data_IF_711647415625
#
_entry.id   IF_711647415625
#
_cell.length_a   1.000
_cell.length_b   1.000
_cell.length_c   1.000
_cell.angle_alpha   90.00
_cell.angle_beta   90.00
_cell.angle_gamma   90.00
#
_symmetry.space_group_name_H-M   'P 1'
#
loop_
_entity.id
_entity.type
_entity.pdbx_description
1 polymer ?
#
# COMPACT_ATOMS: atom_id res chain seq x y z
N UNK A 1 19.49 9.07 -2.19
CA UNK A 1 21.29 10.25 -2.33
C UNK A 1 20.65 11.21 -3.77
N UNK A 2 21.07 11.93 -3.54
CA UNK A 2 21.28 13.40 -4.69
C UNK A 2 21.99 12.94 -5.87
N UNK A 3 22.06 13.47 -7.16
CA UNK A 3 22.57 13.00 -8.00
C UNK A 3 24.05 13.53 -8.21
N UNK A 4 24.47 14.51 -7.33
CA UNK A 4 25.52 14.87 -6.57
C UNK A 4 26.54 14.15 -5.79
N UNK A 5 25.25 13.93 -4.95
CA UNK A 5 26.28 12.42 -3.78
C UNK A 5 26.35 11.51 -4.65
N UNK A 6 25.59 11.17 -5.46
CA UNK A 6 26.04 10.02 -6.27
C UNK A 6 27.25 9.69 -7.02
N UNK A 7 27.68 11.18 -7.68
CA UNK A 7 28.23 11.20 -8.30
C UNK A 7 29.90 11.75 -7.44
N UNK A 8 29.91 12.27 -6.42
CA UNK A 8 30.79 12.24 -5.65
C UNK A 8 31.14 10.93 -4.58
N UNK A 9 30.27 10.05 -4.42
CA UNK A 9 30.31 8.53 -4.08
C UNK A 9 29.90 7.74 -4.46
N UNK A 10 30.59 7.16 -5.52
CA UNK A 10 30.22 6.12 -6.62
C UNK A 10 29.77 4.59 -5.43
N UNK A 11 30.38 4.53 -4.25
CA UNK A 11 30.56 3.33 -3.62
C UNK A 11 29.03 3.24 -3.06
N UNK A 12 28.16 4.43 -2.98
CA UNK A 12 26.73 4.21 -2.61
C UNK A 12 25.93 3.92 -3.54
N UNK A 13 26.52 3.52 -5.01
CA UNK A 13 26.07 2.84 -6.08
C UNK A 13 25.84 1.26 -6.20
N UNK A 14 25.15 0.72 -6.62
CA UNK A 14 25.33 -0.58 -6.85
C UNK A 14 26.11 -0.95 -8.47
N UNK A 15 26.46 -2.02 -8.59
CA UNK A 15 27.09 -2.67 -9.67
C UNK A 15 25.69 -3.13 -11.05
N UNK A 16 24.58 -2.55 -10.21
CA UNK A 16 23.45 -3.60 -11.16
C UNK A 16 23.14 -2.74 -12.36
N UNK A 17 23.51 -1.91 -12.28
CA UNK A 17 23.38 -0.58 -14.09
C UNK A 17 22.48 0.76 -13.31
N UNK A 18 22.59 1.51 -14.12
CA UNK A 18 22.29 2.87 -13.67
C UNK A 18 20.89 3.31 -14.57
N UNK A 19 19.74 3.76 -13.02
CA UNK A 19 18.66 4.20 -13.72
C UNK A 19 18.42 5.61 -13.21
N UNK A 20 17.65 5.75 -14.58
CA UNK A 20 17.30 7.78 -14.23
C UNK A 20 15.36 7.35 -14.63
N UNK A 21 15.01 8.38 -13.96
CA UNK A 21 13.81 8.80 -14.42
C UNK A 21 13.18 10.18 -14.17
N UNK A 22 12.34 11.01 -14.69
CA UNK A 22 11.45 12.19 -14.75
C UNK A 22 10.06 11.71 -15.29
N UNK A 23 9.27 11.82 -14.51
CA UNK A 23 7.89 11.29 -14.44
C UNK A 23 7.08 12.23 -13.64
N UNK A 24 5.95 12.41 -14.31
CA UNK A 24 4.77 13.49 -14.21
C UNK A 24 4.20 12.39 -13.16
N UNK A 25 3.47 12.38 -11.77
CA UNK A 25 2.58 11.16 -10.91
C UNK A 25 1.08 12.13 -11.14
N UNK A 26 0.16 11.10 -11.77
CA UNK A 26 -1.10 11.44 -11.38
C UNK A 26 -1.77 10.35 -10.28
N UNK A 27 -1.83 11.01 -8.98
CA UNK A 27 -3.07 10.02 -7.79
C UNK A 27 -4.04 10.04 -7.82
N UNK A 28 -4.86 9.10 -8.57
CA UNK A 28 -6.42 9.02 -8.60
C UNK A 28 -7.08 8.72 -7.60
N UNK A 29 -6.89 7.68 -7.40
CA UNK A 29 -7.63 7.01 -5.93
C UNK A 29 -6.96 7.05 -4.32
N UNK A 30 -6.37 7.88 -3.61
CA UNK A 30 -6.20 8.01 -2.70
C UNK A 30 -6.58 7.21 -1.20
N UNK A 31 -5.52 6.45 -0.63
CA UNK A 31 -6.74 6.18 0.61
C UNK A 31 -5.66 6.72 2.39
N UNK A 32 -6.24 7.63 2.71
CA UNK A 32 -6.18 8.40 3.37
C UNK A 32 -6.65 7.42 4.97
N UNK A 33 -5.71 6.77 5.43
CA UNK A 33 -5.90 5.73 6.77
C UNK A 33 -6.15 6.58 7.83
N UNK A 34 -5.98 7.65 8.28
CA UNK A 34 -5.66 8.89 8.88
C UNK A 34 -4.44 8.27 9.48
N UNK A 35 -3.31 8.19 8.83
CA UNK A 35 -2.43 7.48 9.37
C UNK A 35 -2.47 5.93 9.56
N UNK A 36 -3.15 5.33 9.82
CA UNK A 36 -3.20 3.78 10.56
C UNK A 36 -3.94 4.13 11.55
N UNK A 37 -4.49 5.40 12.61
CA UNK A 37 -4.89 5.61 13.71
C UNK A 37 -6.10 6.74 13.76
N UNK A 38 -6.87 6.61 14.58
CA UNK A 38 -7.82 8.03 15.28
C UNK A 38 -6.95 9.54 15.44
N UNK A 39 -7.09 10.36 15.48
CA UNK A 39 -6.50 11.58 15.23
C UNK A 39 -5.49 11.34 16.84
N UNK A 40 -6.38 10.94 18.73
CA UNK A 40 -6.24 11.14 19.27
C UNK A 40 -4.71 10.11 19.84
N UNK A 41 -4.57 8.88 19.04
CA UNK A 41 -3.73 7.72 18.85
C UNK A 41 -2.63 8.34 18.35
N UNK A 42 -2.59 9.02 17.35
CA UNK A 42 -1.46 9.69 16.57
C UNK A 42 -1.19 10.34 17.27
N UNK A 43 -1.55 11.74 17.63
CA UNK A 43 -1.05 12.93 18.42
C UNK A 43 -0.77 12.05 19.91
N UNK A 44 -0.99 11.13 20.29
CA UNK A 44 -0.21 10.22 21.61
C UNK A 44 0.87 9.56 21.15
N UNK A 45 1.16 9.38 19.70
CA UNK A 45 2.54 8.59 18.94
C UNK A 45 2.41 7.24 19.46
N UNK A 46 0.89 6.31 19.65
CA UNK A 46 0.48 5.19 20.12
C UNK A 46 0.71 4.04 19.29
N UNK A 47 0.92 4.46 18.10
CA UNK A 47 1.88 3.19 17.03
C UNK A 47 2.91 3.20 16.78
N UNK A 48 3.62 2.70 16.47
CA UNK A 48 5.15 2.04 16.24
C UNK A 48 5.34 1.77 14.39
N UNK A 49 4.51 1.99 13.81
CA UNK A 49 3.99 1.89 12.36
C UNK A 49 3.17 2.80 12.53
N UNK A 50 3.14 3.60 11.02
CA UNK A 50 2.18 4.45 10.56
C UNK A 50 2.02 4.08 8.71
N UNK A 51 1.10 3.88 7.91
CA UNK A 51 1.26 3.65 6.59
C UNK A 51 -0.16 4.48 6.03
N UNK A 52 0.00 5.33 5.00
CA UNK A 52 -0.76 5.76 4.21
C UNK A 52 -0.40 5.55 2.61
N UNK A 53 -1.78 5.38 1.88
CA UNK A 53 -1.28 5.19 0.60
C UNK A 53 -1.82 6.47 0.06
N UNK A 54 -0.93 6.79 -0.39
CA UNK A 54 -1.21 8.48 -1.46
C UNK A 54 -1.82 8.41 -2.59
N UNK A 55 -1.81 6.87 -3.18
CA UNK A 55 -2.42 6.96 -4.55
C UNK A 55 -2.80 5.29 -4.75
N UNK A 56 -3.49 4.76 -4.33
CA UNK A 56 -3.23 3.09 -4.94
C UNK A 56 -4.02 2.98 -6.24
N UNK A 57 -4.28 4.05 -6.78
CA UNK A 57 -4.11 4.31 -8.67
C UNK A 57 -3.54 5.83 -8.67
N UNK A 58 -2.54 5.40 -9.08
CA UNK A 58 -1.46 6.35 -9.48
C UNK A 58 -1.17 6.19 -11.32
N UNK A 59 -1.56 7.29 -11.75
CA UNK A 59 -0.77 7.13 -13.78
C UNK A 59 0.42 7.97 -13.79
N UNK A 60 1.19 7.24 -14.59
CA UNK A 60 2.73 8.03 -14.97
C UNK A 60 2.73 8.52 -16.30
N UNK A 61 3.33 9.18 -16.34
CA UNK A 61 4.00 9.92 -17.76
C UNK A 61 5.45 10.58 -17.84
N UNK A 62 6.31 10.61 -18.58
CA UNK A 62 7.40 10.47 -18.84
C UNK A 62 8.23 9.70 -19.24
N UNK A 63 9.17 9.84 -18.42
CA UNK A 63 10.59 8.66 -19.11
C UNK A 63 11.41 8.09 -18.00
N UNK A 64 11.90 6.78 -18.40
CA UNK A 64 12.74 6.18 -17.72
C UNK A 64 13.66 5.67 -18.67
N UNK A 65 14.67 5.95 -18.03
CA UNK A 65 16.55 5.91 -18.96
C UNK A 65 16.83 4.48 -17.95
N UNK A 66 17.21 3.51 -18.39
CA UNK A 66 17.22 2.05 -17.94
C UNK A 66 18.58 1.78 -18.26
N UNK A 67 20.20 1.82 -18.24
CA UNK A 67 21.23 1.27 -18.62
C UNK A 67 22.02 1.89 -20.03
N UNK A 68 21.25 3.33 -20.20
CA UNK A 68 21.02 4.28 -21.44
C UNK A 68 20.21 3.92 -22.72
N UNK A 69 18.90 2.84 -22.07
CA UNK A 69 17.89 2.74 -22.90
C UNK A 69 16.90 3.60 -22.18
N UNK A 70 15.93 4.19 -23.66
CA UNK A 70 14.83 5.13 -22.89
C UNK A 70 13.58 4.40 -22.97
N UNK A 71 13.16 4.60 -22.02
CA UNK A 71 11.23 3.83 -21.81
C UNK A 71 10.30 5.58 -21.89
N UNK A 72 9.45 5.12 -22.98
CA UNK A 72 8.40 6.29 -23.05
C UNK A 72 7.16 5.76 -21.45
N UNK A 73 7.07 6.02 -20.70
CA UNK A 73 5.58 6.29 -19.92
C UNK A 73 4.54 7.12 -20.37
N UNK A 74 3.77 6.14 -20.44
CA UNK A 74 1.92 6.86 -20.91
C UNK A 74 1.06 6.40 -19.58
N UNK A 75 0.07 7.10 -19.22
CA UNK A 75 -0.80 6.29 -19.04
C UNK A 75 -1.59 5.17 -19.30
N UNK A 76 -1.64 4.77 -20.47
CA UNK A 76 -2.07 3.59 -21.22
C UNK A 76 -0.99 2.67 -21.29
N UNK A 77 0.28 2.38 -21.08
CA UNK A 77 0.75 1.83 -21.10
C UNK A 77 2.03 1.12 -19.57
N UNK A 78 1.29 2.41 -18.37
CA UNK A 78 1.78 2.19 -16.97
C UNK A 78 0.60 2.44 -16.11
N UNK A 79 0.56 1.81 -14.82
CA UNK A 79 -0.31 1.59 -13.82
C UNK A 79 0.50 1.50 -12.60
N UNK A 80 0.22 2.40 -11.74
CA UNK A 80 1.69 2.70 -10.34
C UNK A 80 0.48 2.52 -9.37
N UNK A 81 1.20 2.61 -8.07
CA UNK A 81 1.30 2.80 -6.73
C UNK A 81 1.85 3.51 -6.10
N UNK A 82 1.53 4.65 -5.21
CA UNK A 82 2.14 5.36 -4.43
C UNK A 82 1.87 5.30 -2.94
N UNK A 83 2.69 5.30 -2.01
CA UNK A 83 2.58 4.85 -0.81
C UNK A 83 3.99 5.26 0.16
N UNK A 84 3.17 5.52 1.96
CA UNK A 84 4.47 6.11 2.13
C UNK A 84 4.26 5.22 4.14
N UNK A 85 4.90 4.22 4.25
CA UNK A 85 5.56 4.01 5.46
C UNK A 85 6.42 4.50 6.48
N UNK A 86 5.95 4.55 7.83
CA UNK A 86 7.33 5.22 8.37
C UNK A 86 6.84 4.68 10.17
N UNK A 87 7.84 4.90 10.40
CA UNK A 87 7.93 4.38 11.97
C UNK A 87 9.23 4.02 12.68
N UNK A 88 8.77 3.60 13.56
CA UNK A 88 10.22 2.84 14.32
C UNK A 88 10.48 1.29 14.36
N UNK A 89 9.48 0.34 13.78
CA UNK A 89 9.60 -1.27 13.47
C UNK A 89 8.15 -1.74 12.70
N UNK A 90 8.72 -2.49 12.03
CA UNK A 90 7.72 -3.17 11.16
C UNK A 90 6.75 -4.31 12.17
N UNK A 91 6.03 -4.18 11.83
CA UNK A 91 4.69 -5.19 12.53
C UNK A 91 5.11 -6.54 12.03
N UNK A 92 5.03 -7.66 12.98
CA UNK A 92 5.87 -8.74 12.38
C UNK A 92 4.77 -10.25 13.26
N UNK A 93 4.14 -11.15 12.11
CA UNK A 93 4.09 -11.21 10.90
C UNK A 93 3.09 -10.04 10.02
N UNK A 94 3.20 -9.46 9.19
CA UNK A 94 2.33 -8.85 8.49
C UNK A 94 2.33 -9.44 6.70
N UNK A 95 0.99 -8.73 6.37
CA UNK A 95 0.77 -8.83 4.86
C UNK A 95 -0.10 -7.62 4.39
N UNK A 96 0.37 -7.68 3.01
CA UNK A 96 -0.20 -6.29 2.63
C UNK A 96 -0.80 -7.40 1.04
N UNK A 97 -1.62 -7.01 0.73
CA UNK A 97 -2.31 -7.45 -0.59
C UNK A 97 -3.18 -5.63 -1.17
N UNK A 98 -2.62 -5.95 -2.24
CA UNK A 98 -3.13 -4.66 -3.76
C UNK A 98 -3.27 -4.76 -4.86
N UNK A 99 -4.32 -4.56 -5.45
CA UNK A 99 -4.48 -4.90 -7.08
C UNK A 99 -5.06 -3.05 -7.29
N UNK A 100 -4.60 -2.61 -8.64
CA UNK A 100 -5.07 -1.30 -8.93
C UNK A 100 -5.42 -1.40 -10.43
N UNK A 101 -5.38 -3.21 -10.85
CA UNK A 101 -5.55 -3.35 -11.85
C UNK A 101 -6.67 -4.60 -12.66
N UNK A 102 -7.88 -3.96 -11.88
CA UNK A 102 -9.07 -5.52 -12.05
C UNK A 102 -9.57 -5.46 -12.88
N UNK A 103 -10.12 -6.87 -13.49
CA UNK A 103 -11.05 -7.54 -14.19
C UNK A 103 -12.31 -7.84 -13.40
N UNK A 104 -13.39 -7.82 -14.41
CA UNK A 104 -14.51 -8.23 -13.70
C UNK A 104 -14.92 -9.82 -14.03
N UNK A 105 -14.62 -10.89 -13.58
CA UNK A 105 -15.14 -12.41 -13.77
C UNK A 105 -16.42 -12.71 -14.25
N UNK A 106 -16.93 -11.41 -14.23
CA UNK A 106 -18.74 -11.96 -14.39
C UNK A 106 -18.95 -11.30 -15.68
N UNK A 107 -18.60 -10.01 -16.16
CA UNK A 107 -18.17 -9.68 -17.76
C UNK A 107 -17.05 -9.85 -18.64
N UNK A 108 -15.86 -10.03 -17.59
CA UNK A 108 -14.91 -9.52 -18.62
C UNK A 108 -14.10 -7.82 -18.27
N UNK A 109 -15.17 -7.57 -18.12
CA UNK A 109 -14.52 -6.36 -18.58
C UNK A 109 -13.29 -5.47 -17.03
N UNK A 110 -12.25 -4.94 -17.97
CA UNK A 110 -11.67 -3.92 -17.20
C UNK A 110 -12.17 -3.04 -15.97
N UNK A 111 -12.26 -3.01 -14.96
CA UNK A 111 -12.53 -2.31 -13.90
C UNK A 111 -11.40 -1.12 -13.66
N UNK A 112 -12.01 0.21 -15.09
CA UNK A 112 -11.21 1.46 -14.49
C UNK A 112 -11.27 1.98 -12.89
N UNK A 113 -11.73 2.08 -12.28
CA UNK A 113 -12.09 2.59 -11.01
C UNK A 113 -12.05 1.94 -10.03
N UNK A 114 -11.66 0.76 -10.10
CA UNK A 114 -11.93 -0.19 -9.06
C UNK A 114 -10.00 -0.35 -8.68
N UNK A 115 -10.37 -0.43 -7.13
CA UNK A 115 -8.75 -0.75 -6.23
C UNK A 115 -9.10 -1.63 -5.12
N UNK A 116 -7.84 -2.35 -4.58
CA UNK A 116 -8.05 -2.66 -3.36
C UNK A 116 -6.64 -2.59 -2.51
N UNK A 117 -6.99 -2.20 -1.37
CA UNK A 117 -5.62 -2.49 -0.59
C UNK A 117 -5.96 -2.35 0.72
N UNK A 118 -4.91 -3.35 1.07
CA UNK A 118 -5.25 -4.18 2.64
C UNK A 118 -4.38 -4.62 3.34
N UNK A 119 -3.81 -3.68 4.20
CA UNK A 119 -2.57 -4.40 5.35
C UNK A 119 -2.43 -4.35 6.46
N UNK A 120 -1.59 -4.95 6.96
CA UNK A 120 -1.51 -4.80 8.67
C UNK A 120 -0.88 -6.09 9.15
N UNK A 121 -0.93 -6.63 10.03
CA UNK A 121 0.09 -7.68 11.30
C UNK A 121 -0.22 -7.63 12.45
N UNK A 122 0.80 -7.39 13.53
CA UNK A 122 0.46 -7.44 15.11
C UNK A 122 0.56 -6.45 15.45
N UNK A 123 0.24 -5.35 14.84
CA UNK A 123 0.34 -3.66 15.63
C UNK A 123 0.91 -3.53 17.16
N UNK A 124 1.34 -2.67 17.42
CA UNK A 124 1.28 -2.89 19.11
C UNK A 124 0.93 -1.10 19.27
N UNK A 125 0.38 -1.11 20.42
CA UNK A 125 -0.06 0.46 20.90
C UNK A 125 0.49 0.42 22.45
N UNK A 126 1.73 1.88 22.17
CA UNK A 126 2.28 2.07 23.41
C UNK A 126 3.04 0.87 24.29
N UNK A 127 3.81 0.00 23.05
CA UNK A 127 4.81 -1.04 23.29
C UNK A 127 3.98 -2.16 23.33
N UNK A 128 2.61 -2.41 23.65
CA UNK A 128 1.90 -3.58 23.55
C UNK A 128 1.07 -4.59 22.30
N UNK A 129 1.57 -5.26 22.07
CA UNK A 129 0.99 -5.81 20.81
C UNK A 129 -0.23 -6.25 20.93
N UNK A 130 -1.05 -6.14 20.28
CA UNK A 130 -2.27 -6.43 19.91
C UNK A 130 -2.28 -7.78 19.03
N UNK A 131 -4.15 -8.43 18.80
CA UNK A 131 -3.78 -9.37 18.22
C UNK A 131 -3.86 -8.80 17.08
N UNK A 132 -3.95 -10.13 15.58
CA UNK A 132 -3.77 -9.24 14.06
C UNK A 132 -4.79 -9.09 14.18
N UNK A 133 -4.09 -7.56 12.89
CA UNK A 133 -5.11 -6.66 12.98
C UNK A 133 -5.18 -6.65 10.50
N UNK A 134 -5.74 -5.91 10.52
CA UNK A 134 -5.73 -5.55 9.08
C UNK A 134 -6.40 -4.72 8.95
N UNK A 135 -5.74 -3.22 8.35
CA UNK A 135 -6.91 -1.97 7.81
C UNK A 135 -6.41 -2.12 6.39
N UNK A 136 -7.66 -1.73 5.08
CA UNK A 136 -7.88 -1.65 4.22
C UNK A 136 -8.88 -0.77 2.94
N UNK A 137 -9.09 -0.57 2.15
CA UNK A 137 -10.18 -0.23 1.14
C UNK A 137 -10.25 -1.17 -0.02
N UNK A 138 -11.72 -1.09 -0.43
CA UNK A 138 -11.89 -1.69 -1.08
C UNK A 138 -12.77 -0.25 -2.24
N UNK A 139 -12.48 -0.18 -3.13
CA UNK A 139 -13.32 1.26 -4.43
C UNK A 139 -13.86 -0.05 -5.15
N UNK A 140 -14.52 -0.16 -5.58
CA UNK A 140 -15.32 -0.18 -6.36
C UNK A 140 -16.50 0.60 -7.56
N UNK A 141 -16.06 1.06 -8.35
CA UNK A 141 -16.34 2.02 -9.25
C UNK A 141 -17.00 2.89 -8.94
N UNK A 142 -16.31 3.91 -8.13
CA UNK A 142 -16.56 4.64 -7.46
C UNK A 142 -17.32 4.51 -5.76
N UNK A 143 -17.58 3.00 -5.42
CA UNK A 143 -17.88 3.20 -3.78
C UNK A 143 -17.02 2.79 -3.31
N UNK A 144 -16.55 3.47 -2.21
CA UNK A 144 -15.34 3.08 -1.13
C UNK A 144 -15.76 2.26 -0.22
N UNK A 145 -14.96 0.99 -0.04
CA UNK A 145 -15.62 0.68 1.13
C UNK A 145 -14.66 0.41 2.44
N UNK A 146 -14.24 0.89 3.32
CA UNK A 146 -13.13 1.06 4.10
C UNK A 146 -13.33 0.07 5.65
N UNK A 147 -12.10 -0.96 5.85
CA UNK A 147 -11.67 -1.90 7.00
C UNK A 147 -10.79 -0.92 7.68
N UNK A 148 -11.14 -0.54 8.92
CA UNK A 148 -10.13 0.40 9.76
C UNK A 148 -10.33 -0.22 10.46
N UNK A 149 -9.35 -1.03 11.55
CA UNK A 149 -9.72 -1.17 13.12
C UNK A 149 -9.40 -0.09 14.17
N UNK A 150 -8.81 0.33 13.47
CA UNK A 150 -8.46 1.81 14.64
C UNK A 150 -9.78 2.56 14.81
N UNK A 151 -10.84 2.66 13.95
CA UNK A 151 -11.94 3.37 14.04
C UNK A 151 -12.94 2.73 14.73
N UNK A 152 -13.15 3.14 15.83
CA UNK A 152 -14.38 1.82 17.07
C UNK A 152 -15.38 1.88 16.04
N UNK A 153 -15.68 2.99 15.69
CA UNK A 153 -17.57 2.85 15.12
C UNK A 153 -17.76 1.77 13.85
N UNK A 154 -16.41 1.30 13.73
CA UNK A 154 -16.48 0.54 12.13
C UNK A 154 -16.26 -1.05 12.45
N UNK A 155 -16.32 -1.23 13.90
CA UNK A 155 -16.32 -2.76 13.97
C UNK A 155 -16.22 -3.63 13.51
N UNK A 156 -14.69 -3.67 13.25
CA UNK A 156 -13.54 -4.03 12.15
C UNK A 156 -12.92 -5.45 12.73
N UNK A 157 -13.49 -6.36 12.15
CA UNK A 157 -13.02 -8.00 12.92
C UNK A 157 -12.25 -8.87 11.40
N UNK A 158 -11.23 -9.00 11.81
CA UNK A 158 -9.95 -10.05 11.32
C UNK A 158 -9.87 -11.34 11.66
N UNK A 159 -10.16 -11.85 10.46
CA UNK A 159 -9.55 -13.48 10.40
C UNK A 159 -8.39 -13.89 9.61
N UNK A 160 -7.58 -14.09 9.92
CA UNK A 160 -6.55 -14.05 9.43
C UNK A 160 -5.46 -15.51 9.91
N UNK A 161 -5.51 -16.38 8.43
CA UNK A 161 -4.89 -18.03 8.81
C UNK A 161 -3.29 -17.88 7.07
N UNK A 162 -2.36 -18.25 7.46
CA UNK A 162 -1.46 -18.26 6.89
C UNK A 162 -0.85 -19.76 6.69
N UNK A 163 -0.86 -20.81 5.97
CA UNK A 163 0.09 -21.61 5.82
C UNK A 163 0.72 -21.89 4.49
N UNK A 164 2.34 -22.17 4.81
CA UNK A 164 3.64 -22.15 4.06
C UNK A 164 4.03 -23.31 3.92
N UNK A 165 4.51 -24.09 2.89
CA UNK A 165 4.90 -25.16 2.62
C UNK A 165 6.25 -24.75 1.95
N UNK A 166 7.22 -25.93 1.42
CA UNK A 166 8.26 -25.79 0.70
C UNK A 166 8.23 -25.35 -0.66
N UNK A 167 7.07 -25.58 -1.18
CA UNK A 167 6.97 -24.50 -2.69
C UNK A 167 5.25 -23.86 -2.68
N UNK A 168 4.75 -23.53 -1.50
CA UNK A 168 3.35 -22.38 -1.65
C UNK A 168 3.14 -22.06 -0.47
N UNK A 169 2.78 -20.81 -0.49
CA UNK A 169 2.36 -20.42 0.70
C UNK A 169 0.89 -20.26 0.71
N UNK A 170 0.31 -20.12 1.42
CA UNK A 170 -1.46 -19.80 1.38
C UNK A 170 -1.97 -19.01 2.34
N UNK A 171 -2.71 -18.28 2.06
CA UNK A 171 -3.29 -16.95 2.37
C UNK A 171 -4.98 -17.37 2.72
N UNK A 172 -5.32 -17.32 4.00
CA UNK A 172 -6.99 -17.14 4.02
C UNK A 172 -7.40 -15.77 5.07
N UNK A 173 -7.18 -14.60 4.46
CA UNK A 173 -7.39 -13.16 5.10
C UNK A 173 -9.40 -13.16 4.59
N UNK A 174 -10.09 -13.33 6.10
CA UNK A 174 -11.54 -12.63 6.06
C UNK A 174 -11.45 -11.23 7.30
N UNK A 175 -12.05 -10.34 6.38
CA UNK A 175 -12.08 -9.35 7.31
C UNK A 175 -13.93 -8.70 6.92
N UNK A 176 -14.43 -8.34 7.75
CA UNK A 176 -15.66 -7.51 8.09
C UNK A 176 -15.49 -6.53 8.66
N UNK A 177 -16.28 -5.52 8.45
CA UNK A 177 -16.56 -4.09 8.57
C UNK A 177 -18.28 -4.07 8.99
N UNK A 178 -18.31 -3.41 10.55
CA UNK A 178 -20.28 -3.02 9.82
C UNK A 178 -20.13 -1.47 10.43
N UNK A 179 -20.56 -0.94 9.98
CA UNK A 179 -21.01 0.65 10.35
C UNK A 179 -21.65 0.64 11.46
N UNK A 180 -21.76 0.71 12.80
CA UNK A 180 -23.09 1.46 13.70
C UNK A 180 -23.42 3.19 13.37
N UNK A 181 -24.77 2.93 12.79
CA UNK A 181 -25.86 3.71 12.66
C UNK A 181 -26.27 4.39 13.65
#
# INVERSE_FOLDING_TARGET
>A
VTQEEAAAHPEYMCRAGCMSWDLQVDKKIPFNVGYGAGKLLRDMNAFEMYWHAEGMKTLYSGTVILDGVTYRVTPENSYGYADKNWGAGFTSPWVWLSSNHMVSRLTGHKLHNSVFDIGGGRPRVFSFPLERKLLGVIDYEGTSYEFNFSKPWTKCRTRFACRETQTEIQWHVRQASSTMI
#
